data_IF_662544229206
#
_entry.id   IF_662544229206
#
_cell.length_a   1.000
_cell.length_b   1.000
_cell.length_c   1.000
_cell.angle_alpha   90.00
_cell.angle_beta   90.00
_cell.angle_gamma   90.00
#
_symmetry.space_group_name_H-M   'P 1'
#
loop_
_entity.id
_entity.type
_entity.pdbx_description
1 polymer ?
#
# COMPACT_ATOMS: atom_id res chain seq x y z
N UNK A 1 -16.24 -4.42 8.21
CA UNK A 1 -16.70 -6.14 8.17
C UNK A 1 -15.61 -6.81 7.44
N UNK A 2 -14.74 -7.54 8.02
CA UNK A 2 -14.14 -8.32 7.64
C UNK A 2 -14.37 -9.61 6.79
N UNK A 3 -13.89 -9.37 5.24
CA UNK A 3 -14.08 -10.08 4.10
C UNK A 3 -13.77 -11.42 4.12
N UNK A 4 -12.31 -12.19 5.02
CA UNK A 4 -12.16 -13.33 5.09
C UNK A 4 -11.54 -12.68 6.98
N UNK A 5 -11.39 -14.18 7.39
CA UNK A 5 -10.43 -14.28 8.82
C UNK A 5 -9.57 -13.62 8.88
N UNK A 6 -9.56 -12.85 10.34
CA UNK A 6 -8.13 -12.17 10.25
C UNK A 6 -7.01 -13.01 10.46
N UNK A 7 -6.33 -12.71 9.50
CA UNK A 7 -4.79 -13.60 9.22
C UNK A 7 -3.91 -12.80 10.38
N UNK A 8 -3.21 -13.43 11.35
CA UNK A 8 -2.72 -13.28 12.64
C UNK A 8 -1.25 -14.55 12.77
N UNK A 9 -0.07 -13.56 12.72
CA UNK A 9 1.12 -13.93 12.30
C UNK A 9 2.12 -13.91 13.47
N UNK A 10 3.21 -14.40 13.54
CA UNK A 10 4.25 -14.29 14.58
C UNK A 10 5.90 -14.81 13.91
N UNK A 11 6.82 -13.98 14.00
CA UNK A 11 8.37 -14.55 13.58
C UNK A 11 9.04 -13.77 14.61
N UNK A 12 9.47 -14.59 15.60
CA UNK A 12 10.23 -13.88 16.86
C UNK A 12 9.56 -12.59 17.17
N UNK A 13 10.24 -11.70 16.76
CA UNK A 13 10.34 -10.06 17.56
C UNK A 13 9.03 -9.14 16.69
N UNK A 14 8.75 -10.07 15.60
CA UNK A 14 8.08 -9.29 14.73
C UNK A 14 6.18 -9.90 14.91
N UNK A 15 5.48 -9.52 14.91
CA UNK A 15 3.94 -9.98 14.91
C UNK A 15 3.15 -8.69 14.16
N UNK A 16 2.08 -9.42 13.38
CA UNK A 16 1.06 -8.80 12.53
C UNK A 16 0.22 -9.42 12.85
N UNK A 17 -0.82 -8.80 12.12
CA UNK A 17 -2.27 -8.98 11.66
C UNK A 17 -3.00 -8.56 11.00
N UNK A 18 -4.03 -8.73 9.98
CA UNK A 18 -4.14 -8.13 8.96
C UNK A 18 -5.56 -8.75 8.22
N UNK A 19 -6.62 -7.96 8.00
CA UNK A 19 -7.60 -8.53 6.63
C UNK A 19 -8.16 -7.14 5.64
N UNK A 20 -8.40 -7.36 4.77
CA UNK A 20 -9.22 -6.42 3.78
C UNK A 20 -10.99 -6.25 4.66
N UNK A 21 -11.68 -5.17 4.10
CA UNK A 21 -12.87 -4.36 4.54
C UNK A 21 -13.35 -3.78 3.13
N UNK A 22 -14.36 -4.52 2.91
CA UNK A 22 -15.24 -3.39 2.31
C UNK A 22 -15.87 -1.97 2.39
N UNK A 23 -15.59 -1.73 3.95
CA UNK A 23 -16.23 -0.45 4.33
C UNK A 23 -15.14 0.77 4.01
N UNK A 24 -13.78 0.41 4.18
CA UNK A 24 -12.68 0.70 4.19
C UNK A 24 -11.95 1.10 2.94
N UNK A 25 -11.85 2.45 2.30
CA UNK A 25 -11.42 2.40 0.60
C UNK A 25 -9.65 2.77 1.02
N UNK A 26 -9.27 3.19 1.52
CA UNK A 26 -8.37 3.48 2.43
C UNK A 26 -7.41 2.24 2.89
N UNK A 27 -5.93 2.55 3.05
CA UNK A 27 -5.13 1.32 4.18
C UNK A 27 -5.53 2.13 5.79
N UNK A 28 -5.59 1.29 6.81
CA UNK A 28 -5.41 1.50 7.90
C UNK A 28 -4.41 0.85 8.66
N UNK A 29 -3.49 1.40 9.45
CA UNK A 29 -2.60 0.75 10.44
C UNK A 29 -2.58 1.51 11.85
N UNK A 30 -2.41 0.01 12.69
CA UNK A 30 -2.06 0.30 13.91
C UNK A 30 -0.73 0.00 14.08
N UNK A 31 -0.20 0.74 14.18
CA UNK A 31 1.60 0.36 14.82
C UNK A 31 2.16 0.36 15.91
N UNK A 32 3.05 -0.66 16.35
CA UNK A 32 3.17 -0.51 17.86
C UNK A 32 4.99 -0.95 17.63
N UNK A 33 5.81 -0.06 18.85
CA UNK A 33 7.01 -0.44 18.67
C UNK A 33 7.70 -1.22 20.62
N UNK A 34 7.58 -1.76 20.51
CA UNK A 34 7.85 -2.30 22.44
C UNK A 34 6.46 -1.98 23.25
N UNK A 35 5.36 -2.13 22.78
CA UNK A 35 4.35 -1.96 22.88
C UNK A 35 3.44 -0.50 23.20
N UNK A 36 4.84 0.69 22.30
CA UNK A 36 4.06 1.86 22.37
C UNK A 36 3.62 1.77 21.34
N UNK A 37 2.46 2.57 20.92
CA UNK A 37 1.71 3.35 19.93
C UNK A 37 2.58 4.36 19.30
N UNK A 38 2.41 3.71 17.89
CA UNK A 38 3.46 4.33 16.98
C UNK A 38 2.27 5.40 15.93
N UNK A 39 1.49 6.51 16.09
CA UNK A 39 0.82 6.97 15.61
C UNK A 39 0.68 7.50 14.06
N UNK A 40 2.07 7.74 14.15
CA UNK A 40 2.29 8.29 12.85
C UNK A 40 3.65 7.00 11.84
N UNK A 41 3.56 5.88 12.24
CA UNK A 41 4.26 4.76 11.98
C UNK A 41 6.10 4.87 11.78
N UNK A 42 6.42 4.74 10.87
CA UNK A 42 7.31 4.65 10.88
C UNK A 42 8.37 3.55 9.84
N UNK A 43 10.06 3.17 10.39
CA UNK A 43 10.33 2.43 9.57
C UNK A 43 10.02 0.90 9.08
N UNK A 44 9.02 0.66 10.43
CA UNK A 44 8.58 -0.68 10.42
C UNK A 44 7.25 -0.92 9.66
N UNK A 45 6.54 0.13 10.08
CA UNK A 45 4.99 0.26 8.93
C UNK A 45 5.00 0.52 7.23
N UNK A 46 6.60 1.22 6.84
CA UNK A 46 7.10 1.31 5.63
C UNK A 46 7.03 -0.18 4.85
N UNK A 47 8.15 -0.48 6.08
CA UNK A 47 8.83 -2.23 5.76
C UNK A 47 8.05 -3.31 6.03
N UNK A 48 6.90 -2.95 6.42
CA UNK A 48 5.69 -4.07 6.32
C UNK A 48 4.65 -3.74 5.01
N UNK A 49 4.33 -2.75 4.84
CA UNK A 49 3.51 -2.60 3.70
C UNK A 49 4.35 -3.10 2.18
N UNK A 50 5.40 -2.58 2.44
CA UNK A 50 6.23 -3.28 0.82
C UNK A 50 6.61 -4.56 1.12
N UNK A 51 6.75 -5.46 2.25
CA UNK A 51 6.76 -7.06 2.59
C UNK A 51 5.52 -7.27 2.22
N UNK A 52 4.14 -7.21 2.21
CA UNK A 52 2.68 -7.68 2.19
C UNK A 52 2.67 -7.58 0.58
N UNK A 53 2.96 -6.34 0.25
CA UNK A 53 2.65 -6.08 -1.29
C UNK A 53 3.84 -7.18 -2.33
N UNK A 54 5.06 -7.51 -1.92
CA UNK A 54 6.06 -7.98 -2.78
C UNK A 54 5.98 -9.64 -2.49
N UNK A 55 5.52 -10.31 -1.25
CA UNK A 55 5.15 -12.09 -0.62
C UNK A 55 3.89 -12.07 -1.57
N UNK A 56 2.64 -11.30 -1.84
CA UNK A 56 1.45 -11.29 -2.13
C UNK A 56 1.34 -11.48 -4.28
N UNK A 57 2.30 -10.28 -4.20
CA UNK A 57 3.03 -10.77 -6.07
C UNK A 57 3.71 -12.11 -6.23
N UNK A 58 4.21 -12.45 -5.60
CA UNK A 58 5.21 -13.28 -5.47
C UNK A 58 4.60 -14.67 -5.38
N UNK A 59 3.60 -14.73 -4.70
CA UNK A 59 3.11 -16.00 -3.96
C UNK A 59 1.81 -16.11 -5.49
N UNK A 60 0.97 -15.03 -5.91
CA UNK A 60 0.02 -15.01 -7.05
C UNK A 60 0.78 -15.12 -8.61
N UNK A 61 2.38 -15.05 -8.51
CA UNK A 61 2.90 -14.68 -9.39
C UNK A 61 2.53 -13.70 -10.51
N UNK A 62 1.79 -12.22 -10.34
CA UNK A 62 1.46 -11.76 -10.96
C UNK A 62 1.43 -10.51 -10.32
N UNK A 63 2.34 -9.27 -11.06
CA UNK A 63 2.59 -7.94 -11.09
C UNK A 63 1.58 -7.05 -10.89
N UNK A 64 0.45 -7.18 -9.45
CA UNK A 64 -0.54 -6.09 -9.14
C UNK A 64 0.18 -5.30 -9.02
N UNK A 65 -1.25 -3.78 -9.37
CA UNK A 65 -0.56 -2.64 -8.50
C UNK A 65 -0.40 -2.42 -6.98
N UNK A 66 0.63 -2.18 -6.10
CA UNK A 66 0.60 -2.04 -5.07
C UNK A 66 -0.67 -1.36 -4.36
N UNK A 67 -1.30 -0.36 -4.66
CA UNK A 67 -2.64 -0.07 -4.70
C UNK A 67 -3.96 -0.67 -4.26
N UNK A 68 -3.75 -1.74 -5.54
CA UNK A 68 -4.78 -2.93 -5.52
C UNK A 68 -4.89 -3.84 -4.26
N UNK A 69 -3.52 -4.02 -3.95
CA UNK A 69 -3.62 -4.92 -2.57
C UNK A 69 -3.39 -3.99 -1.58
N UNK A 70 -3.27 -2.98 -1.38
CA UNK A 70 -3.60 -2.26 0.02
C UNK A 70 -4.91 -1.72 -0.06
N UNK A 71 -5.62 -1.48 -1.31
CA UNK A 71 -6.99 -0.82 -0.74
C UNK A 71 -7.66 -1.64 -0.11
N UNK A 72 -8.47 -1.50 1.45
CA UNK A 72 -9.28 -1.53 2.02
C UNK A 72 -8.66 -2.66 3.10
N UNK A 73 -7.41 -2.40 3.15
CA UNK A 73 -6.30 -3.26 4.50
C UNK A 73 -6.39 -2.59 5.43
N UNK A 74 -6.87 -3.15 6.28
CA UNK A 74 -6.58 -3.02 7.72
C UNK A 74 -5.81 -4.04 8.51
N UNK A 75 -4.66 -3.27 9.14
CA UNK A 75 -3.46 -3.62 9.34
C UNK A 75 -3.03 -3.75 11.47
N UNK A 76 -2.83 -4.32 12.01
CA UNK A 76 -1.94 -4.33 13.35
C UNK A 76 -0.51 -4.91 13.03
N UNK A 77 0.37 -4.26 13.37
CA UNK A 77 2.03 -4.61 13.33
C UNK A 77 2.61 -4.21 14.66
N UNK A 78 3.48 -5.20 15.90
CA UNK A 78 4.03 -5.16 16.81
C UNK A 78 5.29 -5.48 16.32
N UNK A 79 6.53 -4.57 16.49
CA UNK A 79 7.91 -5.08 16.79
C UNK A 79 8.28 -4.95 17.78
N UNK A 80 9.28 -5.05 18.13
CA UNK A 80 10.30 -5.93 19.44
C UNK A 80 11.89 -5.46 18.95
N UNK A 81 12.35 -4.11 19.47
CA UNK A 81 13.34 -3.97 18.83
C UNK A 81 14.44 -3.31 20.13
N UNK A 82 15.93 -3.70 20.36
CA UNK A 82 16.52 -3.22 21.21
C UNK A 82 16.68 -1.27 21.22
N UNK A 83 16.54 -1.01 22.43
CA UNK A 83 16.70 0.73 21.76
C UNK A 83 16.17 1.21 20.65
N UNK A 84 15.01 1.61 20.85
CA UNK A 84 14.32 2.17 19.39
C UNK A 84 14.46 3.56 19.53
N UNK A 85 15.16 4.41 18.67
CA UNK A 85 15.33 5.46 18.30
C UNK A 85 14.28 6.14 17.30
N UNK A 86 13.16 6.81 17.80
CA UNK A 86 12.12 7.42 17.89
C UNK A 86 12.23 9.24 16.76
N UNK A 87 11.52 9.63 15.84
CA UNK A 87 11.85 10.75 15.41
C UNK A 87 12.00 11.83 16.42
N UNK A 88 10.90 12.23 17.73
CA UNK A 88 10.26 13.08 18.30
C UNK A 88 10.13 12.31 19.87
N UNK A 89 10.17 13.32 20.90
CA UNK A 89 10.08 12.51 22.32
C UNK A 89 8.83 11.75 22.25
N UNK A 90 7.98 12.57 21.36
CA UNK A 90 6.76 11.44 21.55
C UNK A 90 6.21 10.22 21.11
N UNK A 91 7.38 9.96 20.91
CA UNK A 91 7.70 8.53 20.34
C UNK A 91 6.41 7.91 19.42
N UNK A 92 5.68 8.79 18.51
CA UNK A 92 4.88 8.27 17.34
C UNK A 92 5.22 8.01 16.19
N UNK A 93 6.58 8.41 16.11
CA UNK A 93 7.47 7.18 14.70
C UNK A 93 8.50 6.91 15.11
N UNK A 94 8.75 5.59 14.52
CA UNK A 94 9.88 4.91 14.71
C UNK A 94 10.83 5.29 13.60
N UNK A 95 12.02 5.83 13.81
CA UNK A 95 12.68 6.09 13.06
C UNK A 95 14.16 5.48 12.86
N UNK A 96 14.17 4.24 13.50
CA UNK A 96 15.74 3.08 13.79
C UNK A 96 15.48 2.43 12.34
N UNK A 97 16.32 2.52 11.57
CA UNK A 97 16.92 1.56 10.50
C UNK A 97 17.46 0.83 10.63
N UNK A 98 18.31 -0.29 11.77
CA UNK A 98 18.56 -1.25 12.08
C UNK A 98 17.83 -2.15 13.64
N UNK A 99 17.82 -3.48 13.48
CA UNK A 99 17.62 -4.82 14.96
C UNK A 99 18.39 -3.55 15.68
N UNK A 100 19.54 -3.41 15.89
CA UNK A 100 20.66 -2.99 17.15
C UNK A 100 20.90 -1.59 16.50
N UNK A 101 21.11 -1.16 18.07
CA UNK A 101 21.49 0.26 18.15
C UNK A 101 22.61 1.02 17.37
N UNK A 102 23.48 -0.10 17.78
CA UNK A 102 25.24 -0.08 17.34
C UNK A 102 25.17 -0.41 15.32
N UNK A 103 23.89 -0.48 14.37
CA UNK A 103 24.41 -0.70 13.20
C UNK A 103 24.86 -1.59 12.94
N UNK A 104 25.09 -2.91 13.66
CA UNK A 104 25.59 -4.17 13.16
C UNK A 104 24.69 -4.97 13.21
N UNK A 105 23.20 -5.27 13.32
CA UNK A 105 22.17 -6.07 13.52
C UNK A 105 21.41 -5.70 11.84
N UNK A 106 20.82 -6.76 11.20
CA UNK A 106 19.90 -6.96 9.87
C UNK A 106 19.23 -5.72 10.11
N UNK A 107 18.79 -4.91 8.80
CA UNK A 107 17.75 -3.79 8.70
C UNK A 107 16.75 -4.32 9.11
N UNK A 108 15.57 -3.56 9.94
CA UNK A 108 14.50 -3.70 10.46
C UNK A 108 13.56 -4.03 8.87
N UNK A 109 14.07 -2.97 7.86
CA UNK A 109 13.16 -3.81 6.63
C UNK A 109 13.49 -4.90 6.03
N UNK A 110 14.53 -5.88 6.27
CA UNK A 110 14.91 -6.53 5.59
C UNK A 110 14.68 -7.71 6.64
N UNK A 111 14.36 -7.89 8.16
CA UNK A 111 14.44 -8.26 8.72
C UNK A 111 12.63 -8.61 8.57
N UNK A 112 12.00 -7.77 8.67
CA UNK A 112 10.39 -7.46 8.14
C UNK A 112 9.74 -8.09 6.97
N UNK A 113 10.93 -8.17 6.40
CA UNK A 113 10.48 -8.81 4.38
C UNK A 113 10.52 -10.33 4.60
N UNK A 114 11.50 -11.10 5.67
CA UNK A 114 11.79 -12.10 5.83
C UNK A 114 10.91 -12.68 6.41
N UNK A 115 10.41 -12.35 7.44
CA UNK A 115 9.35 -12.20 8.58
C UNK A 115 8.30 -12.89 8.01
N UNK A 116 7.81 -11.40 7.17
CA UNK A 116 6.47 -11.73 6.51
C UNK A 116 6.50 -12.86 5.37
N UNK A 117 7.44 -13.12 4.83
CA UNK A 117 7.70 -13.76 3.47
C UNK A 117 7.51 -15.69 3.87
N UNK A 118 8.18 -15.53 5.16
CA UNK A 118 8.19 -16.68 5.45
C UNK A 118 7.12 -16.94 6.13
N UNK A 119 6.56 -16.68 7.15
CA UNK A 119 5.05 -16.61 7.17
C UNK A 119 3.79 -16.76 7.03
N UNK A 120 3.74 -15.90 6.07
CA UNK A 120 2.69 -15.48 5.20
C UNK A 120 2.57 -16.52 4.06
N UNK A 121 3.86 -16.90 3.55
CA UNK A 121 4.41 -17.65 2.56
C UNK A 121 3.59 -19.11 2.83
N UNK A 122 3.81 -19.64 3.93
CA UNK A 122 3.17 -20.71 4.73
C UNK A 122 1.97 -20.76 5.28
N UNK A 123 1.49 -19.76 5.29
CA UNK A 123 -0.24 -19.53 5.95
C UNK A 123 -1.18 -19.41 4.72
N UNK A 124 -0.63 -18.91 3.45
CA UNK A 124 -1.56 -19.23 2.17
C UNK A 124 -1.35 -20.54 1.61
N UNK A 125 -0.24 -21.34 1.94
CA UNK A 125 -0.12 -22.23 1.30
C UNK A 125 -1.32 -23.41 1.71
N UNK A 126 -1.46 -23.21 3.28
CA UNK A 126 -2.20 -24.11 3.98
C UNK A 126 -3.90 -23.49 4.01
N UNK A 127 -4.07 -22.64 4.31
CA UNK A 127 -5.47 -21.76 4.31
C UNK A 127 -5.59 -21.78 2.34
N UNK A 128 -5.62 -22.28 1.32
CA UNK A 128 -6.15 -22.14 0.31
C UNK A 128 -7.46 -21.10 -0.32
N UNK A 129 -8.57 -21.42 0.85
CA UNK A 129 -9.43 -20.87 1.03
C UNK A 129 -9.59 -19.16 1.12
N UNK A 130 -8.67 -18.82 2.03
CA UNK A 130 -8.40 -17.33 2.26
C UNK A 130 -7.46 -16.54 1.30
N UNK A 131 -7.04 -17.62 0.78
CA UNK A 131 -5.48 -17.31 -0.29
C UNK A 131 -6.45 -16.68 -1.36
N UNK A 132 -7.89 -17.60 -1.79
CA UNK A 132 -8.66 -16.98 -2.73
C UNK A 132 -9.25 -16.44 -3.04
N UNK A 133 -9.90 -15.88 -1.12
CA UNK A 133 -10.30 -14.72 -1.19
C UNK A 133 -10.06 -13.12 -1.42
N UNK A 134 -8.56 -13.40 -0.50
CA UNK A 134 -7.64 -12.19 -0.35
C UNK A 134 -7.64 -11.47 -2.33
N UNK A 135 -7.32 -12.94 -3.29
CA UNK A 135 -7.04 -12.82 -5.03
C UNK A 135 -8.32 -12.50 -5.04
N UNK A 136 -9.76 -12.69 -4.55
CA UNK A 136 -10.75 -12.09 -5.46
C UNK A 136 -10.82 -10.85 -5.41
N UNK A 137 -10.57 -10.24 -3.50
CA UNK A 137 -10.31 -8.63 -3.38
C UNK A 137 -9.60 -8.29 -3.91
N UNK A 138 -8.12 -8.35 -4.41
CA UNK A 138 -7.23 -8.07 -5.34
C UNK A 138 -7.77 -7.39 -6.42
N UNK A 139 -8.12 -8.48 -7.26
CA UNK A 139 -8.91 -8.37 -8.88
C UNK A 139 -10.01 -7.60 -8.76
N UNK A 140 -10.75 -7.24 -7.63
CA UNK A 140 -11.78 -6.49 -7.45
C UNK A 140 -11.52 -5.26 -7.47
N UNK A 141 -10.32 -5.01 -6.89
CA UNK A 141 -9.89 -3.67 -6.82
C UNK A 141 -9.49 -2.97 -8.18
N UNK A 142 -8.52 -3.68 -8.59
CA UNK A 142 -7.97 -3.68 -10.43
C UNK A 142 -9.05 -3.25 -10.76
N UNK A 143 -9.84 -3.99 -10.92
CA UNK A 143 -11.48 -3.46 -11.92
C UNK A 143 -11.63 -2.09 -11.54
N UNK A 144 -11.83 -1.47 -10.52
CA UNK A 144 -12.70 -0.89 -10.18
C UNK A 144 -11.57 0.80 -10.13
N UNK A 145 -10.36 0.25 -10.12
CA UNK A 145 -9.37 1.42 -10.63
C UNK A 145 -9.31 1.68 -11.46
N UNK A 146 -8.96 0.45 -12.31
CA UNK A 146 -9.56 0.39 -14.21
C UNK A 146 -10.07 1.16 -14.86
N UNK A 147 -11.75 1.00 -14.45
CA UNK A 147 -13.04 1.38 -14.17
C UNK A 147 -13.14 3.00 -14.07
N UNK A 148 -12.68 3.13 -12.81
CA UNK A 148 -12.49 4.77 -12.34
C UNK A 148 -11.52 5.86 -13.10
N UNK A 149 -10.39 5.08 -14.09
CA UNK A 149 -9.67 5.73 -14.76
C UNK A 149 -9.97 6.04 -16.16
N UNK A 150 -11.25 4.43 -16.69
CA UNK A 150 -11.60 5.62 -17.65
C UNK A 150 -12.39 6.13 -17.36
N UNK A 151 -13.20 6.23 -17.00
CA UNK A 151 -14.06 7.17 -16.72
C UNK A 151 -13.60 8.63 -16.61
N UNK A 152 -12.91 9.05 -15.72
CA UNK A 152 -11.84 9.74 -15.73
C UNK A 152 -11.70 10.31 -16.70
N UNK A 153 -11.00 9.25 -17.73
CA UNK A 153 -10.24 9.66 -19.23
C UNK A 153 -11.17 10.64 -20.05
N UNK A 154 -12.79 9.88 -20.25
CA UNK A 154 -13.87 10.33 -20.82
C UNK A 154 -14.49 11.22 -20.47
N UNK A 155 -14.04 11.73 -18.88
CA UNK A 155 -14.78 13.11 -18.68
C UNK A 155 -13.70 14.22 -18.86
N UNK A 156 -12.35 14.05 -19.15
CA UNK A 156 -11.35 15.03 -19.44
C UNK A 156 -11.55 15.02 -21.14
N UNK A 157 -11.96 14.11 -22.09
CA UNK A 157 -11.69 13.86 -23.06
C UNK A 157 -13.20 14.35 -23.46
N UNK A 158 -14.24 14.71 -22.56
CA UNK A 158 -15.64 15.59 -22.94
C UNK A 158 -15.61 16.84 -22.48
N UNK A 159 -14.78 17.10 -21.11
CA UNK A 159 -14.65 18.56 -20.99
C UNK A 159 -13.48 19.29 -22.33
N UNK A 160 -12.14 19.06 -23.03
CA UNK A 160 -12.29 19.47 -23.73
C UNK A 160 -13.08 19.33 -24.98
N UNK A 161 -14.02 18.91 -25.09
CA UNK A 161 -15.19 18.74 -26.96
C UNK A 161 -15.79 20.12 -26.39
N UNK A 162 -16.43 20.30 -24.77
CA UNK A 162 -17.11 21.12 -24.78
C UNK A 162 -16.66 22.52 -24.59
N UNK A 163 -14.86 22.64 -24.30
CA UNK A 163 -14.61 23.89 -24.31
C UNK A 163 -14.36 24.28 -25.73
N UNK A 164 -14.02 23.62 -26.81
CA UNK A 164 -14.12 23.91 -28.35
C UNK A 164 -15.29 24.18 -29.28
N UNK A 165 -16.37 23.72 -28.38
CA UNK A 165 -17.48 24.45 -29.05
C UNK A 165 -18.43 25.46 -28.04
N UNK A 166 -17.34 26.12 -27.22
CA UNK A 166 -17.95 27.22 -26.82
C UNK A 166 -18.42 28.71 -28.34
N UNK A 167 -19.25 28.65 -28.46
CA UNK A 167 -19.11 29.52 -29.54
C UNK A 167 -19.02 31.35 -29.26
N UNK A 168 -18.88 31.77 -27.99
CA UNK A 168 -18.82 32.68 -27.62
C UNK A 168 -16.74 32.59 -27.37
N UNK A 169 -16.29 31.64 -27.14
CA UNK A 169 -14.88 31.82 -27.66
C UNK A 169 -14.20 30.98 -28.26
N UNK A 170 -13.71 32.10 -29.44
CA UNK A 170 -12.93 31.15 -30.41
C UNK A 170 -11.84 31.08 -30.12
N UNK A 171 -11.25 29.71 -30.29
CA UNK A 171 -9.56 30.00 -30.05
C UNK A 171 -8.96 30.34 -31.02
N UNK A 172 -7.59 30.93 -31.07
CA UNK A 172 -6.74 31.50 -32.15
C UNK A 172 -6.58 30.24 -33.08
N UNK A 173 -6.81 30.74 -34.16
CA UNK A 173 -6.32 29.67 -35.20
C UNK A 173 -4.63 29.19 -35.72
N UNK A 174 -3.73 30.33 -35.05
CA UNK A 174 -2.22 29.68 -34.93
C UNK A 174 -1.88 30.18 -33.32
N UNK A 175 -1.84 28.86 -32.42
CA UNK A 175 -1.33 28.50 -31.33
C UNK A 175 0.27 29.81 -31.40
N UNK A 176 0.66 30.09 -29.54
CA UNK A 176 1.58 30.41 -29.63
C UNK A 176 3.03 29.05 -29.84
N UNK A 177 2.74 28.02 -30.15
CA UNK A 177 3.32 26.86 -30.27
C UNK A 177 3.39 26.01 -31.64
N UNK A 178 2.94 26.71 -32.04
CA UNK A 178 2.59 26.29 -33.72
C UNK A 178 3.76 26.37 -34.35
N UNK A 179 3.80 25.62 -35.25
CA UNK A 179 5.17 26.19 -36.13
C UNK A 179 4.75 26.31 -37.41
N UNK A 180 3.42 26.78 -37.48
CA UNK A 180 2.73 27.41 -39.01
C UNK A 180 3.84 29.06 -38.83
N UNK A 181 4.32 29.12 -40.44
CA UNK A 181 5.75 30.42 -40.61
C UNK A 181 4.68 31.54 -40.93
N UNK A 182 3.33 31.65 -40.61
CA UNK A 182 2.59 33.02 -40.67
C UNK A 182 2.30 33.37 -39.43
N UNK A 183 3.16 32.84 -38.11
CA UNK A 183 3.00 33.55 -37.08
C UNK A 183 3.75 34.71 -36.84
#
# INVERSE_FOLDING_TARGET
EALYPIIHLSAGSFEFAFTHSDKVFTEEHYSFVNGQHTTQGGTHQSAFREALVKVLKDFFKKDYDPSDIRSGLVASISLRINEPVFESQTKTKLGSTNMMPDGSGQAVRTFILDAVKSTLDDYLHINAEVAELLLQKIVRNEKERKGMQNVKKLAKESAKKVSLTNRKLRDCRIHYNSKDPRR
#
